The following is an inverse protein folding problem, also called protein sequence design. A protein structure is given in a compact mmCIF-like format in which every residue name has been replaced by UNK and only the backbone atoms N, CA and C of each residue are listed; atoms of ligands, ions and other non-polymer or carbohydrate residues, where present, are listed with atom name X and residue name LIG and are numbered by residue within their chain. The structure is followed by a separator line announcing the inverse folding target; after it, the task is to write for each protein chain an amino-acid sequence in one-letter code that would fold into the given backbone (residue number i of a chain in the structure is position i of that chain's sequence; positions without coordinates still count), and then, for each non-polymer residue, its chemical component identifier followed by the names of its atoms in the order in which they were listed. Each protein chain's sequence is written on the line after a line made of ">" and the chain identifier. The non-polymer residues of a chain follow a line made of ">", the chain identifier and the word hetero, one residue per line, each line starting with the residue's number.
data_IF_114854388316
#
_entry.id   IF_114854388316
#
_cell.length_a   1.000
_cell.length_b   1.000
_cell.length_c   1.000
_cell.angle_alpha   90.00
_cell.angle_beta   90.00
_cell.angle_gamma   90.00
#
_symmetry.space_group_name_H-M   'P 1'
#
loop_
_entity.id
_entity.type
_entity.pdbx_description
1 polymer ?
#
# COMPACT_ATOMS: atom_id res chain seq x y z
N UNK A 1 -19.19 0.88 -9.38
CA UNK A 1 -18.39 1.99 -9.38
C UNK A 1 -17.68 1.12 -11.03
N UNK A 2 -17.11 2.15 -12.13
CA UNK A 2 -16.57 1.77 -13.27
C UNK A 2 -16.14 -0.01 -13.66
N UNK A 3 -15.32 -0.29 -12.55
CA UNK A 3 -14.56 -1.62 -12.16
C UNK A 3 -15.41 -2.44 -11.88
N UNK A 4 -16.82 -2.48 -11.07
CA UNK A 4 -17.44 -3.10 -10.89
C UNK A 4 -18.76 -3.87 -12.23
N UNK A 5 -19.06 -2.94 -12.93
CA UNK A 5 -19.45 -3.37 -13.94
C UNK A 5 -18.84 -3.97 -14.84
N UNK A 6 -17.56 -4.02 -14.76
CA UNK A 6 -16.53 -4.79 -15.61
C UNK A 6 -16.49 -6.26 -14.82
N UNK A 7 -16.37 -6.19 -13.84
CA UNK A 7 -15.88 -7.15 -12.64
C UNK A 7 -16.74 -7.33 -11.49
N UNK A 8 -17.49 -8.13 -11.64
CA UNK A 8 -18.72 -8.70 -9.98
C UNK A 8 -18.15 -9.32 -9.03
N UNK A 9 -17.63 -8.33 -8.25
CA UNK A 9 -17.47 -9.02 -6.55
C UNK A 9 -15.77 -8.65 -6.63
N UNK A 10 -15.15 -7.95 -7.50
CA UNK A 10 -13.75 -7.30 -7.13
C UNK A 10 -13.68 -6.49 -6.05
N UNK A 11 -14.04 -5.68 -5.70
CA UNK A 11 -14.40 -5.21 -4.69
C UNK A 11 -14.14 -5.24 -3.23
N UNK A 12 -15.53 -6.54 -3.28
CA UNK A 12 -15.86 -7.04 -2.09
C UNK A 12 -14.32 -7.89 -1.28
N UNK A 13 -13.85 -8.73 -2.27
CA UNK A 13 -12.53 -9.42 -2.43
C UNK A 13 -11.18 -8.74 -1.99
N UNK A 14 -11.31 -7.20 -2.64
CA UNK A 14 -10.33 -6.84 -2.25
C UNK A 14 -10.14 -6.03 -1.09
N UNK A 15 -11.59 -5.58 -0.60
CA UNK A 15 -11.82 -5.12 0.85
C UNK A 15 -11.80 -6.16 2.22
N UNK A 16 -11.91 -7.22 1.50
CA UNK A 16 -11.40 -8.82 2.94
C UNK A 16 -10.15 -8.78 2.60
N UNK A 17 -8.96 -8.56 1.57
CA UNK A 17 -7.36 -8.79 1.33
C UNK A 17 -7.17 -7.74 2.18
N UNK A 18 -7.50 -6.03 2.25
CA UNK A 18 -7.11 -5.17 2.71
C UNK A 18 -7.01 -5.30 4.09
N UNK A 19 -8.33 -6.26 4.54
CA UNK A 19 -8.46 -5.88 6.09
C UNK A 19 -7.39 -7.51 6.96
N UNK A 20 -7.27 -8.58 5.87
CA UNK A 20 -7.02 -9.86 6.16
C UNK A 20 -5.13 -9.27 6.33
N UNK A 21 -4.94 -8.48 5.15
CA UNK A 21 -3.11 -7.71 5.38
C UNK A 21 -2.86 -6.76 5.96
N UNK A 22 -4.18 -5.74 6.55
CA UNK A 22 -3.35 -4.96 7.61
C UNK A 22 -3.53 -5.61 9.17
N UNK A 23 -4.40 -6.78 9.34
CA UNK A 23 -4.57 -7.30 10.43
C UNK A 23 -3.48 -8.23 10.32
N UNK A 24 -2.58 -8.61 9.64
CA UNK A 24 -1.67 -9.71 9.66
C UNK A 24 -0.72 -8.85 9.78
N UNK A 25 -0.20 -7.58 9.26
CA UNK A 25 0.47 -6.65 9.18
C UNK A 25 0.81 -5.66 10.87
N UNK A 26 -0.23 -5.41 11.53
CA UNK A 26 -0.55 -5.22 13.09
C UNK A 26 -0.19 -6.27 13.40
N UNK A 27 -0.76 -7.60 13.54
CA UNK A 27 -0.61 -8.51 13.93
C UNK A 27 1.40 -8.92 14.47
N UNK A 28 1.79 -8.74 13.57
CA UNK A 28 3.15 -9.05 12.96
C UNK A 28 4.39 -7.90 13.99
N UNK A 29 3.69 -6.57 13.66
CA UNK A 29 4.25 -5.75 14.35
C UNK A 29 3.97 -5.64 15.73
N UNK A 30 2.74 -6.01 16.52
CA UNK A 30 2.45 -6.58 17.70
C UNK A 30 3.53 -7.51 18.47
N UNK A 31 3.30 -8.28 17.66
CA UNK A 31 4.41 -9.65 18.21
C UNK A 31 5.83 -9.50 18.41
N UNK A 32 6.12 -8.62 17.53
CA UNK A 32 7.22 -7.81 17.49
C UNK A 32 8.19 -8.61 16.41
N UNK A 33 7.77 -9.04 15.13
CA UNK A 33 8.00 -10.19 14.20
C UNK A 33 8.99 -9.30 13.27
N UNK A 34 7.94 -8.31 13.32
CA UNK A 34 8.51 -6.91 12.07
C UNK A 34 9.52 -5.86 12.95
N UNK A 35 10.62 -5.63 12.96
CA UNK A 35 11.39 -4.93 13.70
C UNK A 35 11.32 -3.66 13.18
N UNK A 36 11.05 -2.13 12.77
CA UNK A 36 10.91 -1.28 12.62
C UNK A 36 12.09 -0.23 12.94
N UNK A 37 13.36 -0.31 12.42
CA UNK A 37 14.75 0.10 12.86
C UNK A 37 15.22 0.95 11.31
N UNK A 38 16.35 2.12 11.74
CA UNK A 38 16.67 3.09 10.85
C UNK A 38 17.05 2.33 9.84
N UNK A 39 17.09 1.50 9.63
CA UNK A 39 17.65 0.74 8.31
C UNK A 39 16.56 0.48 7.19
N UNK A 40 15.17 0.23 8.36
CA UNK A 40 14.35 -0.38 7.61
C UNK A 40 13.15 0.94 7.24
N UNK A 41 13.33 1.89 8.26
CA UNK A 41 12.84 2.88 7.50
C UNK A 41 13.66 3.78 6.59
N UNK A 42 14.84 3.79 6.28
CA UNK A 42 15.27 4.49 5.24
C UNK A 42 15.25 3.29 3.77
N UNK A 43 15.61 2.05 4.47
CA UNK A 43 15.24 1.56 2.53
C UNK A 43 13.75 1.61 2.55
N UNK A 44 13.01 1.66 3.25
CA UNK A 44 11.48 1.35 2.99
C UNK A 44 11.12 3.28 2.08
N UNK A 45 11.53 4.27 2.76
CA UNK A 45 11.86 5.55 1.89
C UNK A 45 11.90 5.91 0.62
N UNK A 46 13.47 4.73 0.49
CA UNK A 46 13.69 4.70 -0.95
C UNK A 46 12.96 4.01 -1.57
N UNK A 47 12.40 2.81 -1.08
CA UNK A 47 11.22 2.01 -1.88
C UNK A 47 10.14 2.76 -2.41
N UNK A 48 9.95 3.20 -1.64
CA UNK A 48 8.28 4.34 -1.87
C UNK A 48 8.32 5.32 -2.88
N UNK A 49 9.55 6.22 -2.81
CA UNK A 49 10.33 7.01 -3.69
C UNK A 49 10.57 6.75 -5.44
N UNK A 50 10.72 5.13 -4.90
CA UNK A 50 11.15 4.46 -6.32
C UNK A 50 10.07 4.55 -7.32
N UNK A 51 9.19 3.56 -6.02
CA UNK A 51 7.73 3.40 -6.73
C UNK A 51 7.16 4.49 -7.09
N UNK A 52 6.77 5.64 -6.20
CA UNK A 52 6.06 6.85 -6.82
C UNK A 52 6.99 7.41 -8.36
N UNK A 53 8.34 7.84 -8.65
CA UNK A 53 8.66 8.21 -9.80
C UNK A 53 8.50 7.11 -10.50
N UNK A 54 8.07 5.45 -10.50
CA UNK A 54 7.74 4.80 -11.48
C UNK A 54 6.66 4.90 -11.99
N UNK A 55 5.54 4.87 -10.89
CA UNK A 55 4.21 5.33 -11.10
C UNK A 55 3.90 6.43 -11.54
N UNK A 56 4.79 7.51 -11.87
CA UNK A 56 4.71 8.68 -12.77
C UNK A 56 5.24 8.39 -13.91
N UNK A 57 6.50 7.77 -14.09
CA UNK A 57 6.49 7.52 -15.61
C UNK A 57 5.95 6.70 -16.49
N UNK A 58 5.10 5.57 -15.70
CA UNK A 58 4.30 4.85 -16.50
C UNK A 58 2.98 5.80 -16.78
N UNK A 59 2.40 6.51 -16.11
CA UNK A 59 1.49 7.24 -16.24
C UNK A 59 1.79 8.00 -17.65
N UNK A 60 2.38 8.51 -17.47
CA UNK A 60 3.73 9.83 -18.86
C UNK A 60 3.00 8.70 -19.87
N UNK A 61 3.86 7.62 -19.91
CA UNK A 61 3.89 6.41 -20.96
C UNK A 61 2.27 5.94 -21.35
N UNK A 62 1.58 5.77 -20.53
CA UNK A 62 0.00 5.45 -20.65
C UNK A 62 -0.86 7.42 -21.12
N UNK A 63 -0.60 7.78 -20.93
CA UNK A 63 -1.16 9.53 -21.46
C UNK A 63 -0.64 9.74 -22.74
N UNK A 64 0.33 9.93 -23.08
CA UNK A 64 1.15 9.70 -24.03
C UNK A 64 1.30 8.77 -25.33
N UNK A 65 1.46 7.46 -24.76
CA UNK A 65 1.85 6.56 -25.93
C UNK A 65 0.65 5.57 -25.63
N UNK A 66 -0.42 5.49 -24.78
CA UNK A 66 -1.44 4.76 -24.75
C UNK A 66 -1.25 3.18 -24.14
N UNK A 67 -0.08 2.96 -23.96
CA UNK A 67 0.33 1.82 -23.50
C UNK A 67 0.91 1.85 -21.89
N UNK A 68 -0.13 0.79 -21.05
CA UNK A 68 0.17 0.74 -19.75
C UNK A 68 1.58 -0.15 -19.20
N UNK A 69 2.62 -0.09 -18.43
CA UNK A 69 3.09 -1.33 -17.91
C UNK A 69 2.54 -2.02 -17.28
N UNK A 70 1.19 -1.65 -17.19
CA UNK A 70 0.70 -2.91 -15.67
C UNK A 70 -0.28 -3.88 -16.90
N UNK A 71 -0.22 -3.73 -18.48
CA UNK A 71 -1.08 -4.43 -19.48
C UNK A 71 0.19 -5.32 -19.98
N UNK A 72 1.61 -5.20 -19.34
CA UNK A 72 2.43 -6.44 -19.69
C UNK A 72 2.35 -7.42 -18.93
N UNK A 73 2.54 -8.54 -19.43
CA UNK A 73 2.44 -9.63 -18.85
C UNK A 73 3.51 -10.03 -17.43
N UNK A 74 4.16 -9.18 -17.27
CA UNK A 74 4.67 -9.11 -16.13
C UNK A 74 3.83 -8.00 -15.34
N UNK A 75 2.92 -7.45 -15.29
CA UNK A 75 2.27 -6.35 -14.53
C UNK A 75 2.00 -6.38 -13.20
N UNK A 76 1.44 -7.92 -13.14
CA UNK A 76 1.12 -8.63 -11.64
C UNK A 76 2.37 -8.39 -10.87
N UNK A 77 3.46 -8.33 -11.66
CA UNK A 77 4.71 -8.69 -10.38
C UNK A 77 4.86 -7.46 -10.09
N UNK A 78 4.19 -6.27 -10.53
CA UNK A 78 4.55 -4.80 -10.15
C UNK A 78 3.79 -4.33 -9.23
N UNK A 79 2.66 -5.28 -9.18
CA UNK A 79 1.15 -5.15 -8.75
C UNK A 79 1.38 -6.06 -7.46
N UNK A 80 2.32 -7.03 -7.38
CA UNK A 80 2.16 -7.61 -5.89
C UNK A 80 3.47 -7.00 -5.14
N UNK A 81 4.43 -6.20 -5.76
CA UNK A 81 5.83 -5.64 -5.29
C UNK A 81 5.04 -4.43 -4.31
N UNK A 82 4.16 -3.28 -5.25
CA UNK A 82 3.28 -2.29 -4.75
C UNK A 82 2.42 -2.67 -3.35
N UNK A 83 1.53 -3.86 -3.66
CA UNK A 83 0.96 -4.80 -2.30
C UNK A 83 2.14 -4.53 -1.07
N UNK A 84 2.86 -5.20 -1.09
CA UNK A 84 3.73 -5.48 -0.57
C UNK A 84 4.56 -4.05 0.23
N UNK A 85 5.07 -3.27 -0.75
CA UNK A 85 5.23 -1.83 -0.09
C UNK A 85 4.03 -1.08 0.64
N UNK A 86 2.95 -1.24 0.21
CA UNK A 86 1.49 -0.66 0.69
C UNK A 86 1.70 -1.68 2.28
N UNK A 87 1.65 -2.58 2.33
CA UNK A 87 1.15 -3.59 3.72
C UNK A 87 2.40 -3.07 4.27
N UNK A 88 3.36 -3.33 4.27
CA UNK A 88 5.29 -2.72 5.19
C UNK A 88 5.07 -0.85 5.63
N UNK A 89 4.45 -0.36 4.85
CA UNK A 89 4.12 1.35 5.60
C UNK A 89 3.39 1.15 6.47
N UNK A 90 2.37 0.16 6.54
CA UNK A 90 1.99 0.13 7.92
C UNK A 90 2.48 -0.05 8.86
N UNK A 91 3.51 -1.27 8.83
CA UNK A 91 4.45 -1.09 10.33
C UNK A 91 5.01 0.18 10.42
N UNK A 92 5.56 1.02 9.29
CA UNK A 92 6.24 2.34 9.92
C UNK A 92 5.27 3.02 10.71
N UNK A 93 3.87 3.03 10.01
CA UNK A 93 2.95 4.27 10.80
C UNK A 93 2.92 3.82 12.00
N UNK A 94 2.65 2.18 12.32
CA UNK A 94 1.97 1.73 13.52
C UNK A 94 3.78 1.73 14.56
N UNK A 95 4.61 2.18 13.87
CA UNK A 95 6.38 2.57 15.03
C UNK A 95 6.02 4.24 14.71
N UNK A 96 5.44 4.96 14.33
CA UNK A 96 5.34 6.12 14.56
C UNK A 96 4.48 6.43 15.09
N UNK A 97 3.49 5.87 15.47
CA UNK A 97 2.15 5.73 16.83
C UNK A 97 2.82 5.31 17.90
N UNK A 98 3.47 4.44 17.98
CA UNK A 98 4.14 3.62 19.37
C UNK A 98 5.29 4.72 19.60
N UNK A 99 5.74 5.19 18.78
CA UNK A 99 7.05 6.34 19.33
C UNK A 99 6.18 7.25 19.88
N UNK A 100 5.26 8.27 18.94
CA UNK A 100 4.63 9.39 19.19
C UNK A 100 3.51 9.12 21.26
N UNK A 101 3.45 8.00 20.63
CA UNK A 101 2.70 7.29 22.52
C UNK A 101 3.34 7.79 23.55
N UNK A 102 5.04 6.79 23.28
CA UNK A 102 5.91 6.47 24.35
C UNK A 102 6.85 7.85 24.41
N UNK A 103 6.56 8.80 23.52
CA UNK A 103 7.29 10.44 23.57
C UNK A 103 5.85 11.30 24.55
N UNK A 104 4.52 11.00 24.46
CA UNK A 104 3.47 11.56 24.61
C UNK A 104 3.33 12.99 23.31
N UNK A 105 3.26 12.53 22.57
CA UNK A 105 2.87 13.77 21.93
C UNK A 105 1.70 14.21 21.97
N UNK A 106 1.41 15.66 21.71
CA UNK A 106 0.24 16.45 22.22
C UNK A 106 -0.44 16.03 20.93
N UNK A 107 -2.09 15.78 21.63
CA UNK A 107 -3.24 15.35 21.36
C UNK A 107 -3.29 15.90 19.64
N UNK A 108 -2.99 17.84 19.29
CA UNK A 108 -3.35 17.68 18.16
C UNK A 108 -2.41 17.02 17.03
N UNK A 109 -1.39 15.74 17.40
CA UNK A 109 -0.80 15.14 16.22
C UNK A 109 -1.52 14.05 15.77
N UNK A 110 -2.46 13.19 17.06
CA UNK A 110 -3.50 12.18 17.03
C UNK A 110 -4.21 12.10 15.54
N UNK A 111 -4.49 13.33 15.29
CA UNK A 111 -5.32 13.53 13.60
C UNK A 111 -4.33 12.73 12.30
N UNK A 112 -3.29 13.84 13.00
CA UNK A 112 -1.95 13.33 11.94
C UNK A 112 -1.67 11.97 11.98
N UNK A 113 -0.92 11.28 12.75
CA UNK A 113 -1.11 9.70 12.47
C UNK A 113 -2.18 9.12 12.94
N UNK A 114 -3.49 9.43 12.78
CA UNK A 114 -4.25 8.78 11.97
C UNK A 114 -5.00 8.99 10.67
N UNK A 115 -4.33 10.15 9.92
CA UNK A 115 -4.72 10.39 8.46
C UNK A 115 -3.35 9.26 8.21
N UNK A 116 -2.25 9.38 8.28
CA UNK A 116 -0.94 9.02 8.04
C UNK A 116 -1.38 7.01 7.59
N UNK A 117 -2.24 6.44 8.62
CA UNK A 117 -2.02 5.42 8.37
C UNK A 117 -3.65 5.10 7.78
N UNK A 118 -4.57 5.91 7.69
CA UNK A 118 -5.24 5.83 6.70
C UNK A 118 -5.77 5.70 4.95
N UNK A 119 -3.90 6.83 4.96
CA UNK A 119 -3.48 7.03 3.94
C UNK A 119 -3.28 5.67 3.51
N UNK A 120 -1.85 4.98 4.27
CA UNK A 120 -1.59 3.71 4.45
C UNK A 120 -2.24 2.48 3.87
N UNK A 121 -3.51 2.85 4.50
CA UNK A 121 -4.42 1.62 4.32
C UNK A 121 -5.29 1.32 3.00
N UNK A 122 -5.77 2.88 3.02
CA UNK A 122 -6.57 3.39 1.45
C UNK A 122 -5.24 3.07 -0.11
N UNK A 123 -4.36 3.00 0.27
CA UNK A 123 -3.16 2.58 -0.45
C UNK A 123 -3.40 1.13 -1.10
N UNK A 124 -2.83 0.11 0.12
CA UNK A 124 -2.62 -1.18 0.17
C UNK A 124 -4.29 -1.32 -0.64
N UNK A 125 -5.32 -0.78 -0.31
CA UNK A 125 -6.95 -1.19 -1.17
C UNK A 125 -6.61 -0.73 -2.08
N UNK A 126 -5.65 0.34 -3.08
CA UNK A 126 -5.99 0.74 -4.48
C UNK A 126 -5.01 -0.58 -5.09
N UNK A 127 -3.87 -1.07 -4.51
CA UNK A 127 -2.61 -1.98 -4.29
C UNK A 127 -3.74 -3.34 -4.76
N UNK A 128 -4.14 -3.81 -3.59
CA UNK A 128 -4.62 -4.94 -3.84
C UNK A 128 -5.95 -4.96 -5.29
N UNK A 129 -6.60 -4.00 -5.03
CA UNK A 129 -7.85 -3.75 -5.99
C UNK A 129 -6.78 -3.92 -7.44
N UNK A 130 -5.69 -3.50 -7.98
CA UNK A 130 -4.80 -3.62 -9.13
C UNK A 130 -4.49 -5.03 -9.22
N UNK A 131 -4.15 -5.29 -8.42
CA UNK A 131 -3.18 -6.82 -8.52
C UNK A 131 -4.76 -7.96 -8.73
N UNK A 132 -5.97 -7.60 -8.05
CA UNK A 132 -6.85 -8.42 -7.95
C UNK A 132 -7.92 -8.41 -10.04
N UNK A 133 -7.26 -7.13 -10.09
CA UNK A 133 -8.02 -6.80 -11.84
C UNK A 133 -6.55 -6.97 -12.88
N UNK A 134 -5.66 -7.15 -12.31
CA UNK A 134 -4.73 -8.05 -13.51
C UNK A 134 -5.25 -9.78 -13.43
N UNK A 135 -5.53 -10.06 -12.31
CA UNK A 135 -5.90 -12.18 -12.42
C UNK A 135 -7.23 -12.06 -12.67
N UNK A 136 -8.01 -11.35 -12.68
CA UNK A 136 -9.19 -11.25 -13.66
C UNK A 136 -9.59 -11.09 -14.85
N UNK A 137 -8.37 -10.40 -15.64
CA UNK A 137 -8.27 -10.38 -17.03
C UNK A 137 -7.72 -11.08 -17.92
N UNK A 138 -7.33 -12.21 -17.53
CA UNK A 138 -7.32 -13.41 -18.40
C UNK A 138 -8.38 -14.28 -17.72
#
# INVERSE_FOLDING_TARGET
>A
GLLEMQYPGIVQTAVVGTFATAGTMFAAYRFGWVKVNQRFTRFMTFAITGYLVFALVNLGFAMFAGISIYSSPFGWLIALAGVGLAAFTLNLDFEVISQGVSQRWPQEMEWRAAFGLTASLIWLYVEILRLVAIFNQD
#
